data_IF_210533660294
#
_entry.id   IF_210533660294
#
_cell.length_a   1.000
_cell.length_b   1.000
_cell.length_c   1.000
_cell.angle_alpha   90.00
_cell.angle_beta   90.00
_cell.angle_gamma   90.00
#
_symmetry.space_group_name_H-M   'P 1'
#
loop_
_entity.id
_entity.type
_entity.pdbx_description
1 polymer ?
#
# COMPACT_ATOMS: atom_id res chain seq x y z
N UNK A 1 -4.34 -29.17 -10.88
CA UNK A 1 -3.46 -29.09 -11.79
C UNK A 1 -3.88 -27.77 -12.69
N UNK A 2 -2.93 -26.73 -13.53
CA UNK A 2 -3.00 -25.77 -14.71
C UNK A 2 -3.31 -26.61 -15.91
N UNK A 3 -4.02 -26.44 -16.90
CA UNK A 3 -4.17 -26.81 -18.08
C UNK A 3 -2.85 -26.23 -18.71
N UNK A 4 -2.46 -27.23 -19.24
CA UNK A 4 -1.03 -27.27 -20.23
C UNK A 4 -0.73 -26.13 -21.35
N UNK A 5 -1.92 -25.58 -21.93
CA UNK A 5 -2.30 -24.37 -22.74
C UNK A 5 -2.01 -23.22 -22.04
N UNK A 6 -1.91 -22.97 -20.91
CA UNK A 6 -1.84 -21.78 -20.14
C UNK A 6 -0.54 -21.46 -20.20
N UNK A 7 0.05 -20.21 -20.90
CA UNK A 7 1.07 -19.62 -20.49
C UNK A 7 1.35 -18.53 -20.02
N UNK A 8 0.42 -17.82 -19.62
CA UNK A 8 0.24 -16.33 -18.77
C UNK A 8 -0.24 -17.06 -16.97
N UNK A 9 0.08 -16.21 -16.25
CA UNK A 9 -0.46 -16.44 -14.92
C UNK A 9 -0.33 -15.10 -14.10
N UNK A 10 -1.33 -14.33 -14.10
CA UNK A 10 -1.48 -13.13 -12.98
C UNK A 10 -1.76 -13.40 -11.78
N UNK A 11 -0.71 -12.72 -10.54
CA UNK A 11 -0.82 -12.93 -9.96
C UNK A 11 -1.59 -11.36 -9.05
N UNK A 12 -1.92 -11.37 -8.01
CA UNK A 12 -2.26 -10.12 -6.89
C UNK A 12 -1.57 -9.83 -6.09
N UNK A 13 -0.59 -8.96 -5.96
CA UNK A 13 0.53 -8.77 -5.08
C UNK A 13 0.19 -8.40 -3.16
N UNK A 14 -1.02 -7.49 -3.04
CA UNK A 14 -1.02 -6.90 -1.76
C UNK A 14 -2.29 -8.18 -1.46
N UNK A 15 -1.90 -8.62 -0.06
CA UNK A 15 -2.95 -9.57 0.67
C UNK A 15 -2.17 -11.18 0.05
N UNK A 16 -2.05 -11.49 -1.06
CA UNK A 16 -1.19 -12.70 -1.62
C UNK A 16 -0.06 -13.23 -1.69
N UNK A 17 1.32 -12.23 -2.24
CA UNK A 17 2.26 -11.93 -1.99
C UNK A 17 2.60 -11.13 -1.04
N UNK A 18 2.22 -10.53 -0.37
CA UNK A 18 3.09 -9.88 0.53
C UNK A 18 1.68 -8.97 1.64
N UNK A 19 2.34 -9.79 2.73
CA UNK A 19 1.34 -9.70 4.13
C UNK A 19 0.74 -8.63 4.42
N UNK A 20 -0.71 -8.01 4.58
CA UNK A 20 -0.72 -6.36 4.75
C UNK A 20 -1.35 -6.64 6.50
N UNK A 21 -0.99 -5.34 6.66
CA UNK A 21 -2.37 -4.93 8.12
C UNK A 21 -2.85 -3.39 7.60
N UNK A 22 -3.41 -3.49 7.10
CA UNK A 22 -4.51 -2.23 6.91
C UNK A 22 -5.20 -1.20 7.91
N UNK A 23 -5.09 -2.00 8.91
CA UNK A 23 -5.18 -0.86 10.17
C UNK A 23 -4.16 0.14 10.97
N UNK A 24 -3.28 -0.97 10.74
CA UNK A 24 -1.67 -0.13 11.45
C UNK A 24 -1.57 1.09 10.77
N UNK A 25 -1.52 1.44 9.71
CA UNK A 25 -1.57 3.01 9.69
C UNK A 25 -2.55 4.29 10.14
N UNK A 26 -3.76 3.31 10.29
CA UNK A 26 -5.06 4.40 11.15
C UNK A 26 -4.52 4.27 12.57
N UNK A 27 -3.90 3.02 13.10
CA UNK A 27 -3.63 2.81 14.54
C UNK A 27 -2.85 4.07 14.94
N UNK A 28 -1.61 4.28 13.50
CA UNK A 28 -0.20 5.50 14.23
C UNK A 28 -0.86 6.82 13.81
N UNK A 29 -2.01 6.72 12.88
CA UNK A 29 -2.34 8.32 12.68
C UNK A 29 -3.23 8.69 14.40
N UNK A 30 -3.69 7.67 14.80
CA UNK A 30 -4.51 7.86 16.09
C UNK A 30 -3.36 8.12 17.79
N UNK A 31 -2.64 7.56 17.22
CA UNK A 31 -1.42 7.96 17.94
C UNK A 31 -0.77 9.23 18.02
N UNK A 32 -0.54 9.44 16.57
CA UNK A 32 -0.03 11.22 16.32
C UNK A 32 -0.77 12.33 16.85
N UNK A 33 -2.01 12.24 16.22
CA UNK A 33 -3.16 13.16 16.22
C UNK A 33 -4.08 13.19 17.41
N UNK A 34 -4.05 12.67 17.85
CA UNK A 34 -4.38 12.09 19.83
C UNK A 34 -6.11 12.63 19.12
N UNK A 35 -6.08 13.53 20.55
CA UNK A 35 -7.57 14.38 20.47
C UNK A 35 -7.91 14.98 18.92
N UNK A 36 -6.93 15.02 18.05
CA UNK A 36 -6.91 15.89 17.19
C UNK A 36 -7.46 14.67 16.26
N UNK A 37 -7.21 13.75 16.19
CA UNK A 37 -7.45 12.48 15.05
C UNK A 37 -9.11 12.71 14.69
N UNK A 38 -10.14 12.94 15.19
CA UNK A 38 -11.52 12.93 14.95
C UNK A 38 -11.97 14.25 13.74
N UNK A 39 -11.14 14.94 13.88
CA UNK A 39 -11.09 16.24 12.64
C UNK A 39 -10.29 15.67 11.58
N UNK A 40 -9.15 15.07 11.17
CA UNK A 40 -8.52 15.04 10.49
C UNK A 40 -9.22 13.39 10.05
N UNK A 41 -9.61 12.58 10.56
CA UNK A 41 -10.61 11.48 10.25
C UNK A 41 -11.77 11.78 9.05
N UNK A 42 -12.25 12.88 10.03
CA UNK A 42 -13.67 13.35 9.12
C UNK A 42 -12.75 14.29 8.13
N UNK A 43 -11.80 14.89 7.98
CA UNK A 43 -11.32 15.47 7.05
C UNK A 43 -11.18 14.49 5.62
N UNK A 44 -9.99 13.75 5.86
CA UNK A 44 -9.80 12.67 5.10
C UNK A 44 -11.01 12.33 4.19
N UNK A 45 -11.80 11.21 5.13
CA UNK A 45 -12.98 10.89 4.85
C UNK A 45 -14.14 12.01 4.00
N UNK A 46 -14.32 13.52 4.04
CA UNK A 46 -15.05 14.07 3.05
C UNK A 46 -14.41 14.44 2.11
N UNK A 47 -12.98 13.87 1.28
CA UNK A 47 -12.55 13.91 0.15
C UNK A 47 -12.18 12.73 -0.19
N UNK A 48 -12.36 11.73 0.14
CA UNK A 48 -11.98 10.38 0.06
C UNK A 48 -10.79 10.32 -0.27
N UNK A 49 -9.95 10.94 0.71
CA UNK A 49 -8.09 10.67 0.21
C UNK A 49 -7.61 9.29 -0.49
N UNK A 50 -8.13 8.12 0.66
CA UNK A 50 -7.18 6.92 0.39
C UNK A 50 -7.63 6.59 -0.84
N UNK A 51 -9.01 6.10 -1.33
CA UNK A 51 -9.60 5.86 -1.82
C UNK A 51 -8.63 6.30 -3.29
N UNK A 52 -8.51 7.84 -3.42
CA UNK A 52 -8.60 8.86 -4.41
C UNK A 52 -6.91 8.84 -4.88
N UNK A 53 -6.15 8.50 -3.29
CA UNK A 53 -4.94 8.11 -3.57
C UNK A 53 -4.84 7.01 -4.66
N UNK A 54 -5.14 5.95 -4.21
CA UNK A 54 -5.53 4.04 -4.60
C UNK A 54 -5.46 4.65 -6.22
N UNK A 55 -6.22 5.08 -6.51
CA UNK A 55 -6.48 4.90 -7.63
C UNK A 55 -6.41 6.25 -8.92
N UNK A 56 -5.40 6.93 -8.35
CA UNK A 56 -4.55 7.68 -8.69
C UNK A 56 -5.01 9.07 -9.09
N UNK A 57 -6.20 9.24 -8.45
CA UNK A 57 -6.60 10.63 -8.74
C UNK A 57 -6.12 12.04 -7.97
N UNK A 58 -4.96 11.36 -7.27
CA UNK A 58 -4.32 12.32 -5.97
C UNK A 58 -2.67 12.03 -6.16
N UNK A 59 -1.61 13.02 -6.44
CA UNK A 59 -0.70 12.11 -6.38
C UNK A 59 0.21 11.68 -5.14
N UNK A 60 1.27 11.76 -4.98
CA UNK A 60 1.64 11.22 -3.73
C UNK A 60 1.96 12.30 -3.00
N UNK A 61 2.70 13.74 -3.90
CA UNK A 61 2.92 14.92 -2.79
C UNK A 61 1.73 15.45 -2.58
N UNK A 62 0.30 15.66 -3.21
CA UNK A 62 -1.10 16.01 -3.04
C UNK A 62 -1.76 15.20 -1.49
N UNK A 63 -1.16 13.73 -1.29
CA UNK A 63 -1.29 13.09 -0.30
C UNK A 63 -0.59 13.56 0.79
N UNK A 64 0.48 13.36 0.56
CA UNK A 64 1.15 13.87 1.83
C UNK A 64 1.05 15.08 2.47
N UNK A 65 0.95 15.80 1.79
CA UNK A 65 1.04 17.67 1.98
C UNK A 65 -0.46 17.95 2.74
N UNK A 66 -1.59 16.84 2.45
CA UNK A 66 -2.92 16.48 3.45
C UNK A 66 -2.63 16.48 4.77
N UNK A 67 -1.64 15.76 5.47
CA UNK A 67 -1.33 15.44 6.40
C UNK A 67 -0.59 16.97 6.77
N UNK A 68 0.64 17.15 6.62
CA UNK A 68 1.58 17.90 6.51
C UNK A 68 0.87 19.75 6.99
N UNK A 69 -0.26 19.52 6.53
CA UNK A 69 -1.00 21.11 6.44
C UNK A 69 -1.78 20.95 7.80
N UNK A 70 -2.01 19.78 8.52
CA UNK A 70 -2.52 19.69 9.73
C UNK A 70 -1.59 19.26 10.67
N UNK A 71 -0.48 18.94 10.44
CA UNK A 71 0.74 18.65 11.64
C UNK A 71 2.02 19.09 11.31
N UNK A 72 1.90 20.31 11.72
CA UNK A 72 3.48 21.61 11.47
C UNK A 72 4.90 20.51 11.72
N UNK A 73 4.39 19.33 12.99
CA UNK A 73 5.67 18.81 13.36
C UNK A 73 6.00 17.55 12.35
N UNK A 74 4.94 17.14 11.58
CA UNK A 74 5.21 16.01 10.95
C UNK A 74 5.89 16.02 9.85
N UNK A 75 6.85 15.30 9.60
CA UNK A 75 7.37 15.73 7.65
C UNK A 75 6.98 14.31 7.25
N UNK A 76 7.69 14.84 5.83
CA UNK A 76 7.33 13.34 4.64
C UNK A 76 7.59 12.32 4.42
N UNK A 77 8.78 12.02 5.45
CA UNK A 77 9.74 10.73 5.40
C UNK A 77 8.50 10.01 6.89
N UNK A 78 8.08 10.98 7.45
CA UNK A 78 6.57 9.92 8.56
C UNK A 78 6.08 9.65 7.88
N UNK A 79 4.86 10.59 6.52
CA UNK A 79 4.01 10.34 6.21
C UNK A 79 4.23 9.09 5.42
N UNK A 80 4.88 8.60 4.51
CA UNK A 80 5.68 7.83 3.88
C UNK A 80 5.68 6.64 4.39
N UNK A 81 6.39 6.46 5.94
CA UNK A 81 6.49 4.99 6.84
C UNK A 81 5.06 5.00 7.12
N UNK A 82 4.27 5.78 7.60
CA UNK A 82 3.37 5.67 8.24
C UNK A 82 2.04 5.01 7.05
N UNK A 83 2.11 5.28 5.84
CA UNK A 83 1.32 4.60 4.96
C UNK A 83 1.47 3.08 4.34
N UNK A 84 3.31 3.27 4.29
CA UNK A 84 3.96 1.86 4.06
C UNK A 84 4.06 0.76 5.57
N UNK A 85 3.65 1.28 6.23
CA UNK A 85 3.64 0.30 7.42
C UNK A 85 2.51 -0.33 7.39
N UNK A 86 1.25 -0.44 6.56
CA UNK A 86 0.36 -1.56 6.32
C UNK A 86 1.18 -2.61 5.20
N UNK A 87 2.36 -2.47 4.44
CA UNK A 87 3.53 -3.23 3.80
C UNK A 87 3.88 -3.93 4.92
N UNK A 88 3.50 -5.72 4.75
CA UNK A 88 4.61 -6.63 5.82
C UNK A 88 5.53 -7.05 5.20
N UNK A 89 5.64 -8.46 5.44
CA UNK A 89 6.41 -9.36 4.97
C UNK A 89 6.09 -9.94 3.87
N UNK A 90 7.20 -10.62 2.49
CA UNK A 90 7.28 -11.49 2.20
C UNK A 90 6.94 -12.95 2.26
N UNK A 91 6.08 -14.10 2.91
CA UNK A 91 7.14 -14.94 2.89
C UNK A 91 8.17 -15.41 2.01
N UNK A 92 9.05 -16.58 2.26
CA UNK A 92 9.62 -17.02 1.69
C UNK A 92 9.01 -18.29 0.90
N UNK A 93 8.28 -18.88 1.53
CA UNK A 93 7.71 -19.90 0.32
C UNK A 93 7.17 -19.61 -0.70
N UNK A 94 6.81 -18.21 -0.44
CA UNK A 94 5.81 -17.66 -2.28
C UNK A 94 7.22 -17.10 -3.05
N UNK A 95 7.94 -16.74 -2.13
CA UNK A 95 9.06 -15.92 -3.36
C UNK A 95 9.41 -17.43 -3.94
N UNK A 96 9.87 -18.18 -3.54
CA UNK A 96 10.24 -19.78 -4.15
C UNK A 96 8.81 -20.00 -4.96
N UNK A 97 7.59 -20.48 -4.67
CA UNK A 97 6.50 -20.52 -5.65
C UNK A 97 6.90 -19.76 -6.98
N UNK A 98 7.10 -18.43 -6.72
CA UNK A 98 6.56 -17.35 -7.76
C UNK A 98 7.78 -17.59 -8.44
N UNK A 99 9.13 -18.28 -7.94
CA UNK A 99 9.99 -18.77 -8.92
C UNK A 99 10.01 -20.00 -9.84
N UNK A 100 9.22 -20.56 -9.11
CA UNK A 100 8.48 -21.87 -9.41
C UNK A 100 7.92 -21.39 -10.94
N UNK A 101 6.85 -20.60 -10.51
CA UNK A 101 5.89 -20.28 -11.62
C UNK A 101 6.96 -19.39 -13.13
N UNK A 102 7.61 -18.55 -13.07
CA UNK A 102 8.28 -18.23 -13.38
C UNK A 102 9.35 -19.12 -14.68
N UNK A 103 9.81 -20.19 -14.22
CA UNK A 103 10.16 -20.95 -14.98
C UNK A 103 9.41 -21.80 -16.06
N UNK A 104 8.24 -22.03 -16.12
CA UNK A 104 7.29 -22.69 -16.43
C UNK A 104 5.79 -21.51 -17.48
N UNK A 105 5.87 -20.53 -16.80
CA UNK A 105 4.83 -18.98 -17.00
C UNK A 105 5.40 -17.97 -17.64
N UNK A 106 4.63 -17.13 -17.91
CA UNK A 106 5.33 -15.76 -17.81
C UNK A 106 4.12 -15.09 -16.55
N UNK A 107 5.28 -15.13 -15.70
CA UNK A 107 4.44 -14.72 -14.78
C UNK A 107 3.74 -12.66 -14.48
N UNK A 108 2.96 -12.49 -13.97
CA UNK A 108 2.72 -10.98 -14.19
C UNK A 108 1.99 -10.79 -12.81
N UNK A 109 1.83 -9.77 -11.89
CA UNK A 109 1.61 -8.94 -11.10
C UNK A 109 1.09 -7.70 -11.28
N UNK A 110 -0.65 -8.39 -10.71
CA UNK A 110 -1.45 -7.03 -10.60
C UNK A 110 -1.67 -6.48 -9.22
N UNK A 111 -1.84 -5.16 -9.33
CA UNK A 111 -1.43 -4.85 -8.20
C UNK A 111 -2.54 -3.33 -7.91
N UNK A 112 -3.27 -2.84 -6.98
CA UNK A 112 -3.58 -1.52 -6.24
C UNK A 112 -3.07 -0.69 -5.85
N UNK A 113 -1.82 -0.99 -6.37
CA UNK A 113 -0.64 -0.39 -5.35
C UNK A 113 -0.39 1.45 -5.74
N UNK A 114 0.54 1.96 -5.32
CA UNK A 114 0.58 3.45 -5.74
C UNK A 114 1.80 3.22 -5.46
N UNK A 115 1.92 5.10 -6.02
CA UNK A 115 3.61 5.31 -6.33
C UNK A 115 4.36 4.52 -4.87
N UNK A 116 3.99 5.19 -3.64
CA UNK A 116 4.33 5.64 -2.31
C UNK A 116 4.99 3.60 -2.19
N UNK A 117 3.94 2.94 -2.18
CA UNK A 117 4.00 1.53 -2.02
C UNK A 117 5.18 0.69 -2.93
N UNK A 118 5.11 1.00 -4.40
CA UNK A 118 5.82 0.74 -5.57
C UNK A 118 7.70 0.87 -5.25
N UNK A 119 7.54 2.18 -4.60
CA UNK A 119 8.84 2.34 -4.77
C UNK A 119 9.78 2.01 -2.96
N UNK A 120 8.59 1.75 -1.93
CA UNK A 120 8.74 1.05 -0.87
C UNK A 120 9.50 -0.79 -1.17
N UNK A 121 8.66 -1.34 -1.75
CA UNK A 121 8.42 -2.80 -2.32
C UNK A 121 10.15 -2.58 -3.56
N UNK A 122 10.09 -2.01 -3.99
CA UNK A 122 11.38 -1.72 -4.97
C UNK A 122 12.75 -1.87 -4.21
#
# INVERSE_FOLDING_TARGET
MLPTNINNIILDLGGVIINLDTQKPFNTLKQLFKENYTEIETAYKSVNLFNEFEVGNISSDEFILFFLNRNKNLTSEQVVAIWNSMLLDIPKERIVLIRKLTLKYNVFLLSNTNEIHLTHIN
#
